data_IF_657605971568
#
_entry.id   IF_657605971568
#
_cell.length_a   1.000
_cell.length_b   1.000
_cell.length_c   1.000
_cell.angle_alpha   90.00
_cell.angle_beta   90.00
_cell.angle_gamma   90.00
#
_symmetry.space_group_name_H-M   'P 1'
#
loop_
_entity.id
_entity.type
_entity.pdbx_description
1 polymer ?
#
# COMPACT_ATOMS: atom_id res chain seq x y z
N UNK A 1 -37.83 -4.54 20.18
CA UNK A 1 -35.89 -4.46 20.36
C UNK A 1 -35.54 -3.16 19.46
N UNK A 2 -35.48 -2.01 20.32
CA UNK A 2 -34.85 -0.76 19.68
C UNK A 2 -33.75 -0.78 18.56
N UNK A 3 -32.99 0.28 17.92
CA UNK A 3 -32.30 0.08 17.41
C UNK A 3 -31.16 0.14 17.86
N UNK A 4 -30.96 0.58 19.17
CA UNK A 4 -29.44 -0.11 19.61
C UNK A 4 -28.93 -1.27 20.10
N UNK A 5 -30.23 -2.09 20.36
CA UNK A 5 -30.22 -3.45 20.59
C UNK A 5 -29.84 -4.43 19.74
N UNK A 6 -30.29 -3.68 18.39
CA UNK A 6 -29.70 -4.45 16.65
C UNK A 6 -28.70 -3.97 16.71
N UNK A 7 -27.92 -2.97 16.50
CA UNK A 7 -26.67 -2.33 16.68
C UNK A 7 -25.76 -3.32 17.16
N UNK A 8 -26.13 -3.65 18.48
CA UNK A 8 -25.12 -4.60 19.25
C UNK A 8 -24.96 -5.82 18.85
N UNK A 9 -26.15 -6.14 18.57
CA UNK A 9 -26.05 -7.77 18.22
C UNK A 9 -25.58 -7.81 16.92
N UNK A 10 -25.42 -7.17 15.93
CA UNK A 10 -24.90 -6.89 14.89
C UNK A 10 -23.13 -6.75 15.40
N UNK A 11 -23.06 -6.08 16.02
CA UNK A 11 -21.53 -5.67 16.69
C UNK A 11 -20.78 -6.78 17.14
N UNK A 12 -21.33 -7.65 17.97
CA UNK A 12 -21.20 -8.63 18.51
C UNK A 12 -20.93 -9.93 17.57
N UNK A 13 -21.50 -9.93 16.70
CA UNK A 13 -21.81 -11.18 15.61
C UNK A 13 -20.30 -10.60 14.67
N UNK A 14 -20.23 -9.67 14.48
CA UNK A 14 -19.44 -9.03 13.61
C UNK A 14 -17.38 -9.62 14.04
N UNK A 15 -17.53 -9.06 15.90
CA UNK A 15 -16.42 -9.24 16.25
C UNK A 15 -16.21 -10.52 16.44
N UNK A 16 -16.59 -11.30 16.87
CA UNK A 16 -16.84 -12.98 17.08
C UNK A 16 -16.14 -13.91 15.54
N UNK A 17 -16.40 -12.74 14.75
CA UNK A 17 -16.24 -13.58 13.31
C UNK A 17 -14.93 -12.80 12.71
N UNK A 18 -14.84 -11.52 13.40
CA UNK A 18 -13.06 -10.94 13.00
C UNK A 18 -12.15 -11.23 13.70
N UNK A 19 -12.25 -11.78 14.77
CA UNK A 19 -11.43 -12.57 16.08
C UNK A 19 -10.54 -13.14 15.31
N UNK A 20 -10.68 -14.31 14.77
CA UNK A 20 -10.05 -14.99 13.90
C UNK A 20 -9.27 -14.97 13.20
N UNK A 21 -9.21 -13.17 12.07
CA UNK A 21 -8.42 -12.41 11.19
C UNK A 21 -7.16 -11.29 11.98
N UNK A 22 -7.78 -11.14 13.24
CA UNK A 22 -6.39 -10.38 13.91
C UNK A 22 -5.23 -10.77 14.20
N UNK A 23 -4.98 -11.64 14.18
CA UNK A 23 -3.34 -11.99 13.97
C UNK A 23 -3.09 -11.86 12.51
N UNK A 24 -3.85 -12.14 11.61
CA UNK A 24 -3.56 -12.41 10.08
C UNK A 24 -3.11 -10.78 9.65
N UNK A 25 -4.21 -10.16 10.00
CA UNK A 25 -4.46 -8.36 9.74
C UNK A 25 -3.16 -7.93 10.41
N UNK A 26 -2.48 -8.19 11.62
CA UNK A 26 -1.34 -7.76 12.14
C UNK A 26 -0.09 -8.19 11.58
N UNK A 27 0.32 -9.37 11.38
CA UNK A 27 0.48 -9.94 10.83
C UNK A 27 1.05 -8.66 9.35
N UNK A 28 0.11 -8.30 8.33
CA UNK A 28 -0.06 -7.87 7.41
C UNK A 28 0.52 -6.57 7.20
N UNK A 29 0.19 -6.14 8.83
CA UNK A 29 0.46 -4.43 8.86
C UNK A 29 1.90 -5.01 9.25
N UNK A 30 2.54 -5.54 9.99
CA UNK A 30 3.78 -5.62 10.38
C UNK A 30 4.82 -5.35 8.84
N UNK A 31 4.45 -6.29 8.11
CA UNK A 31 4.79 -6.70 6.82
C UNK A 31 4.74 -5.34 5.89
N UNK A 32 3.49 -4.50 5.94
CA UNK A 32 3.58 -3.36 5.04
C UNK A 32 4.40 -2.13 5.74
N UNK A 33 4.16 -2.12 6.89
CA UNK A 33 5.01 -1.16 7.54
C UNK A 33 7.07 -1.42 7.54
N UNK A 34 7.17 -2.51 7.03
CA UNK A 34 8.47 -3.24 6.95
C UNK A 34 8.95 -2.40 5.44
N UNK A 35 7.95 -3.14 4.29
CA UNK A 35 7.97 -2.69 3.29
C UNK A 35 8.07 -1.18 2.99
N UNK A 36 6.80 -0.40 3.46
CA UNK A 36 6.90 0.88 3.63
C UNK A 36 8.24 1.64 4.04
N UNK A 37 8.99 1.43 5.36
CA UNK A 37 10.09 1.89 5.59
C UNK A 37 11.40 2.16 4.40
N UNK A 38 11.65 1.12 3.74
CA UNK A 38 12.38 0.57 2.67
C UNK A 38 11.76 1.84 1.63
N UNK A 39 10.73 1.66 0.55
CA UNK A 39 9.83 2.82 -0.15
C UNK A 39 10.31 4.09 0.65
N UNK A 40 10.08 4.47 1.98
CA UNK A 40 10.10 5.92 2.35
C UNK A 40 11.43 6.02 2.16
N UNK A 41 12.75 5.17 2.87
CA UNK A 41 14.13 5.35 2.73
C UNK A 41 14.46 5.76 1.39
N UNK A 42 14.08 5.07 -0.21
CA UNK A 42 14.45 5.11 -1.12
C UNK A 42 13.55 6.87 -1.86
N UNK A 43 12.56 7.10 -0.99
CA UNK A 43 12.13 7.89 -1.98
C UNK A 43 12.57 9.17 -1.20
N UNK A 44 12.84 9.47 0.39
CA UNK A 44 13.50 10.30 0.96
C UNK A 44 14.73 10.73 0.19
N UNK A 45 15.89 9.38 -0.33
CA UNK A 45 16.89 10.09 -0.85
C UNK A 45 16.38 10.27 -2.43
N UNK A 46 15.58 10.69 -2.82
CA UNK A 46 15.24 10.78 -3.53
C UNK A 46 14.42 12.15 -4.15
N UNK A 47 13.79 12.85 -3.18
CA UNK A 47 13.70 13.52 -3.10
C UNK A 47 14.93 15.00 -2.44
N UNK A 48 15.41 14.51 -1.56
CA UNK A 48 16.94 14.81 -1.37
C UNK A 48 17.71 15.37 -2.34
N UNK A 49 17.72 14.50 -3.50
CA UNK A 49 18.66 14.92 -4.42
C UNK A 49 17.84 15.93 -5.46
N UNK A 50 16.34 15.78 -5.84
CA UNK A 50 15.78 16.31 -6.60
C UNK A 50 15.79 18.03 -5.81
N UNK A 51 15.74 17.90 -4.44
CA UNK A 51 15.88 19.20 -3.55
C UNK A 51 14.77 20.50 -3.67
N UNK A 52 16.05 21.86 -4.13
CA UNK A 52 15.31 22.70 -4.91
C UNK A 52 15.62 22.42 -6.12
N UNK A 53 15.73 22.11 -6.27
CA UNK A 53 16.50 21.98 -8.19
C UNK A 53 15.31 21.60 -9.40
N UNK A 54 14.02 20.85 -8.75
CA UNK A 54 12.85 20.49 -9.25
C UNK A 54 11.74 20.04 -8.46
N UNK A 55 11.45 21.04 -7.45
CA UNK A 55 10.36 20.38 -6.17
C UNK A 55 9.05 20.24 -6.66
N UNK A 56 9.06 19.81 -8.05
CA UNK A 56 7.75 19.77 -8.72
C UNK A 56 7.79 18.06 -8.53
N UNK A 57 8.61 17.65 -9.26
CA UNK A 57 8.97 16.30 -8.85
C UNK A 57 9.04 15.40 -7.59
N UNK A 58 9.18 16.29 -6.27
CA UNK A 58 8.78 15.69 -5.07
C UNK A 58 7.56 14.53 -5.25
N UNK A 59 7.67 13.59 -4.56
CA UNK A 59 6.94 12.02 -4.15
C UNK A 59 6.70 11.89 -2.89
N UNK A 60 5.34 11.76 -2.46
CA UNK A 60 4.90 11.77 -1.17
C UNK A 60 4.80 10.27 -1.04
N UNK A 61 4.81 9.71 -0.32
CA UNK A 61 4.59 8.04 0.73
C UNK A 61 3.78 8.27 2.07
N UNK A 62 2.42 7.47 1.85
CA UNK A 62 1.74 7.74 2.50
C UNK A 62 1.96 6.77 3.33
N UNK A 63 1.51 6.76 5.11
CA UNK A 63 1.53 5.88 5.84
C UNK A 63 1.01 4.70 5.55
N UNK A 64 0.92 3.07 5.98
CA UNK A 64 0.29 2.01 5.68
C UNK A 64 -1.53 2.26 6.42
N UNK A 65 -2.31 1.98 6.01
CA UNK A 65 -3.94 1.73 6.36
C UNK A 65 -4.60 0.84 6.09
N UNK A 66 -5.45 0.64 6.54
CA UNK A 66 -6.69 -0.60 6.22
C UNK A 66 -7.29 -0.59 4.39
N UNK A 67 -7.02 -1.38 3.84
CA UNK A 67 -7.34 -1.15 2.25
C UNK A 67 -8.96 -0.28 2.26
N UNK A 68 -9.11 0.03 1.51
CA UNK A 68 -10.53 0.64 1.58
C UNK A 68 -11.83 -0.40 0.80
N UNK A 69 -10.92 -1.23 0.13
CA UNK A 69 -12.14 -2.19 -0.73
C UNK A 69 -12.20 -3.57 0.27
N UNK A 70 -10.92 -3.99 0.98
CA UNK A 70 -10.33 -5.16 1.67
C UNK A 70 -9.92 -4.98 3.31
N UNK A 71 -11.05 -5.53 4.03
CA UNK A 71 -10.80 -5.00 5.22
C UNK A 71 -9.58 -6.19 5.87
N UNK A 72 -9.20 -7.25 5.07
CA UNK A 72 -8.13 -7.87 5.20
C UNK A 72 -6.93 -7.72 4.81
N UNK A 73 -6.52 -6.37 4.60
CA UNK A 73 -5.68 -6.09 3.47
C UNK A 73 -5.09 -4.85 4.17
N UNK A 74 -3.96 -3.98 4.16
CA UNK A 74 -3.12 -2.76 4.22
C UNK A 74 -2.25 -2.91 3.43
N UNK A 75 -2.60 -1.23 3.17
CA UNK A 75 -1.96 -0.39 1.83
C UNK A 75 -1.64 0.56 2.46
N UNK A 76 -0.75 1.02 1.43
CA UNK A 76 0.24 2.71 1.51
C UNK A 76 0.31 2.86 -0.29
N UNK A 77 0.35 4.18 -0.60
CA UNK A 77 0.44 4.68 -1.82
C UNK A 77 1.63 5.60 -1.85
N UNK A 78 2.08 5.83 -3.02
CA UNK A 78 3.08 6.77 -3.90
C UNK A 78 2.52 7.72 -4.66
N UNK A 79 2.55 9.21 -4.06
CA UNK A 79 2.11 9.96 -4.97
C UNK A 79 2.58 10.84 -5.85
N UNK A 80 2.72 11.41 -6.81
CA UNK A 80 3.08 12.24 -7.43
C UNK A 80 2.18 13.45 -8.48
N UNK A 81 1.30 14.15 -8.24
CA UNK A 81 0.31 14.77 -8.90
C UNK A 81 -0.83 13.88 -9.21
N UNK A 82 -0.83 13.00 -10.75
CA UNK A 82 -1.70 12.44 -10.98
C UNK A 82 -1.52 11.68 -10.81
N UNK A 83 -0.39 11.09 -10.61
CA UNK A 83 0.59 9.66 -11.16
C UNK A 83 0.59 9.22 -9.05
N UNK A 84 -0.12 7.76 -9.47
CA UNK A 84 0.22 7.11 -8.19
C UNK A 84 0.19 5.79 -8.38
N UNK A 85 0.64 4.67 -7.77
CA UNK A 85 1.08 3.33 -7.09
C UNK A 85 0.71 2.77 -5.61
N UNK A 86 0.46 1.71 -5.39
CA UNK A 86 -0.10 1.00 -4.64
C UNK A 86 0.59 0.02 -3.74
N UNK A 87 1.07 -0.39 -2.85
CA UNK A 87 1.42 -1.69 -2.47
C UNK A 87 0.75 -1.70 -1.25
N UNK A 88 0.17 -3.43 -1.68
CA UNK A 88 -1.20 -3.55 -0.79
C UNK A 88 -0.54 -5.12 -0.14
N UNK A 89 -0.68 -5.08 1.30
CA UNK A 89 -0.15 -6.86 1.64
C UNK A 89 -1.18 -7.11 2.34
N UNK A 90 -1.83 -8.38 1.79
CA UNK A 90 -3.03 -9.17 2.19
C UNK A 90 -3.05 -10.07 3.29
N UNK A 91 -3.91 -10.30 4.10
CA UNK A 91 -3.69 -11.17 5.41
C UNK A 91 -3.42 -12.90 4.90
N UNK A 92 -3.94 -12.59 3.95
CA UNK A 92 -3.72 -14.61 3.75
C UNK A 92 -1.95 -14.52 2.76
N UNK A 93 -0.90 -13.68 3.17
CA UNK A 93 0.00 -13.55 2.80
C UNK A 93 0.93 -13.29 1.52
N UNK A 94 0.37 -11.91 1.12
CA UNK A 94 0.37 -11.98 -0.17
C UNK A 94 0.72 -10.65 -0.16
N UNK A 95 1.72 -9.68 -1.21
CA UNK A 95 1.93 -8.58 -1.24
C UNK A 95 1.82 -8.59 -3.08
N UNK A 96 0.86 -6.95 -3.04
CA UNK A 96 0.41 -6.62 -4.58
C UNK A 96 0.74 -5.48 -4.67
N UNK A 97 1.68 -5.17 -5.53
CA UNK A 97 1.93 -3.90 -6.12
C UNK A 97 1.49 -3.81 -7.29
N UNK A 98 0.61 -2.54 -7.71
CA UNK A 98 -0.21 -1.61 -8.38
C UNK A 98 0.61 -0.09 -8.68
N UNK A 99 1.01 -0.27 -10.23
CA UNK A 99 0.98 1.01 -11.18
C UNK A 99 2.43 1.12 -11.19
N UNK A 100 2.74 2.58 -11.82
CA UNK A 100 2.14 3.98 -12.07
C UNK A 100 1.19 3.34 -12.67
N UNK A 101 0.52 4.16 -12.31
CA UNK A 101 -0.99 5.00 -13.17
C UNK A 101 -1.58 6.19 -12.64
N UNK A 102 -2.30 7.10 -13.79
CA UNK A 102 -2.69 8.24 -13.10
C UNK A 102 -4.56 7.87 -12.51
N UNK A 103 -4.52 8.72 -11.84
CA UNK A 103 -6.26 8.37 -11.32
C UNK A 103 -7.30 8.92 -11.90
N UNK A 104 -8.32 8.20 -11.97
CA UNK A 104 -9.06 7.81 -12.82
C UNK A 104 -8.97 6.86 -13.94
N UNK A 105 -8.05 6.69 -14.14
CA UNK A 105 -7.70 5.88 -15.53
C UNK A 105 -7.38 4.36 -15.15
N UNK A 106 -7.51 3.46 -15.85
CA UNK A 106 -7.06 2.03 -15.40
C UNK A 106 -5.89 1.89 -14.59
N UNK A 107 -5.86 1.15 -13.63
CA UNK A 107 -4.95 0.37 -12.54
C UNK A 107 -3.70 -0.39 -13.53
N UNK A 108 -2.95 -0.75 -13.04
CA UNK A 108 -1.79 -1.83 -13.92
C UNK A 108 -0.49 -0.88 -14.02
N UNK A 109 0.49 -1.65 -14.19
CA UNK A 109 0.64 -3.30 -14.01
C UNK A 109 0.76 -3.45 -12.49
N UNK A 110 0.25 -5.19 -12.00
CA UNK A 110 0.14 -5.25 -11.11
C UNK A 110 0.98 -6.50 -10.65
N UNK A 111 1.40 -6.71 -10.22
CA UNK A 111 2.66 -8.00 -9.70
C UNK A 111 2.23 -8.16 -8.30
N UNK A 112 1.98 -9.48 -7.96
CA UNK A 112 2.13 -10.48 -6.90
C UNK A 112 2.94 -11.49 -6.32
N UNK A 113 3.20 -11.69 -4.70
CA UNK A 113 4.10 -12.38 -4.54
C UNK A 113 3.61 -12.75 -3.11
N UNK A 114 4.30 -13.96 -2.48
CA UNK A 114 4.50 -14.71 -1.22
C UNK A 114 5.02 -13.73 -0.36
N UNK A 115 4.42 -13.66 0.77
CA UNK A 115 5.24 -12.34 1.61
C UNK A 115 6.45 -12.84 2.02
N UNK A 116 6.58 -14.18 1.66
CA UNK A 116 8.07 -14.71 2.61
C UNK A 116 9.17 -15.12 1.22
N UNK A 117 8.91 -14.48 0.21
CA UNK A 117 9.88 -14.41 -0.95
C UNK A 117 10.59 -12.91 -1.23
N UNK A 118 11.56 -12.81 -0.45
CA UNK A 118 11.89 -11.70 -0.12
C UNK A 118 12.69 -11.04 -1.13
N UNK A 119 13.63 -11.81 -1.35
CA UNK A 119 14.67 -11.54 -3.16
C UNK A 119 13.62 -11.53 -4.28
N UNK A 120 12.53 -12.11 -4.40
CA UNK A 120 11.58 -11.44 -5.53
C UNK A 120 11.25 -10.23 -5.44
N UNK A 121 10.52 -9.97 -4.20
CA UNK A 121 9.67 -8.87 -3.37
C UNK A 121 10.97 -7.29 -3.78
N UNK A 122 12.08 -7.81 -3.48
CA UNK A 122 13.06 -7.04 -3.22
C UNK A 122 13.78 -6.59 -4.79
N UNK A 123 13.76 -7.20 -6.05
CA UNK A 123 14.27 -6.99 -7.25
C UNK A 123 13.21 -6.36 -8.20
N UNK A 124 11.42 -6.63 -7.62
CA UNK A 124 10.10 -6.16 -7.91
C UNK A 124 9.92 -4.74 -7.70
N UNK A 125 10.35 -4.67 -6.02
CA UNK A 125 10.27 -3.34 -5.49
C UNK A 125 10.77 -2.10 -6.56
N UNK A 126 12.25 -2.75 -6.78
CA UNK A 126 13.46 -1.89 -7.32
C UNK A 126 12.83 -1.41 -8.85
N UNK A 127 12.45 -2.43 -9.38
CA UNK A 127 11.91 -1.96 -10.74
C UNK A 127 10.72 -1.16 -10.70
N UNK A 128 9.41 -1.71 -10.06
CA UNK A 128 8.35 -0.79 -9.40
C UNK A 128 8.29 0.75 -9.21
N UNK A 129 9.47 1.18 -8.34
CA UNK A 129 9.78 2.08 -8.01
C UNK A 129 10.66 3.04 -9.23
N UNK A 130 11.67 2.40 -9.73
CA UNK A 130 12.27 3.02 -10.80
C UNK A 130 10.95 3.18 -12.07
N UNK A 131 10.07 2.56 -12.44
CA UNK A 131 8.98 3.02 -13.28
C UNK A 131 7.97 3.91 -13.01
N UNK A 132 7.88 3.74 -11.67
CA UNK A 132 6.80 5.05 -11.13
C UNK A 132 7.35 6.48 -11.04
N UNK A 133 8.83 6.41 -10.63
CA UNK A 133 9.71 7.89 -11.10
C UNK A 133 9.82 8.35 -11.93
N UNK A 134 10.01 7.21 -13.41
CA UNK A 134 9.90 7.54 -14.89
C UNK A 134 9.33 8.54 -15.28
N UNK A 135 7.68 7.30 -14.89
CA UNK A 135 6.29 8.13 -15.33
C UNK A 135 6.20 8.96 -15.13
N UNK A 136 5.99 9.03 -13.64
CA UNK A 136 5.87 10.42 -12.75
C UNK A 136 6.27 11.32 -13.31
N UNK A 137 7.30 11.53 -14.12
CA UNK A 137 8.35 12.18 -14.31
C UNK A 137 7.73 12.98 -15.49
N UNK A 138 6.90 12.51 -16.00
CA UNK A 138 6.36 12.62 -17.64
C UNK A 138 4.86 13.62 -17.48
N UNK A 139 4.71 14.53 -18.36
CA UNK A 139 3.10 15.29 -18.39
C UNK A 139 2.03 14.21 -18.47
#
# INVERSE_FOLDING_TARGET
>A
MNLIDRIEGIARALADREAAHVGSLTAARETAERIHARVEEAIHRFNDIVGEKAPHLRVEVRPPRVDDKHLHAVEFDLERGRHRAVVTVKSKGEITFVGPFRQGKKEGPCLTFPVDDEEEIDAALGVFLERFLEEAASP
#
